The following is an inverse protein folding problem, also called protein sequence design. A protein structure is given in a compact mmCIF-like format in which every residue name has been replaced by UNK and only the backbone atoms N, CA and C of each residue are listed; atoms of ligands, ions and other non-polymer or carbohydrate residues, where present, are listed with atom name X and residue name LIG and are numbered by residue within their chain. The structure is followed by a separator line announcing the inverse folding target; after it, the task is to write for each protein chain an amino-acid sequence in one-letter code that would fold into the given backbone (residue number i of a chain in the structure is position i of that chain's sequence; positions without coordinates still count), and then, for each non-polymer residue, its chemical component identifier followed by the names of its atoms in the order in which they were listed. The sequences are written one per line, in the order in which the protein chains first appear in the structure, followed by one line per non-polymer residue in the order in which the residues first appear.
data_IF_012010301133
#
_entry.id   IF_012010301133
#
_cell.length_a   1.000
_cell.length_b   1.000
_cell.length_c   1.000
_cell.angle_alpha   90.00
_cell.angle_beta   90.00
_cell.angle_gamma   90.00
#
_symmetry.space_group_name_H-M   'P 1'
#
loop_
_entity.id
_entity.type
_entity.pdbx_description
1 polymer ?
#
# COMPACT_ATOMS: atom_id res chain seq x y z
N UNK A 1 -27.69 22.63 48.28
CA UNK A 1 -27.52 21.43 46.59
C UNK A 1 -26.76 22.02 45.58
N UNK A 2 -25.69 21.28 45.13
CA UNK A 2 -24.77 21.43 44.51
C UNK A 2 -25.39 21.30 42.73
N UNK A 3 -25.66 21.97 41.85
CA UNK A 3 -25.96 22.39 40.36
C UNK A 3 -24.75 21.80 39.88
N UNK A 4 -23.90 20.78 39.82
CA UNK A 4 -22.88 20.51 38.89
C UNK A 4 -23.33 19.56 37.96
N UNK A 5 -22.76 19.73 36.52
CA UNK A 5 -22.75 18.76 35.33
C UNK A 5 -24.34 18.99 34.88
N UNK A 6 -24.29 19.89 33.63
CA UNK A 6 -23.86 18.45 33.02
C UNK A 6 -23.48 19.42 31.31
N UNK A 7 -21.85 18.95 30.90
CA UNK A 7 -21.39 19.48 29.69
C UNK A 7 -22.03 18.13 28.75
N UNK A 8 -22.93 17.49 28.29
CA UNK A 8 -22.54 16.81 27.00
C UNK A 8 -22.35 16.96 26.12
N UNK A 9 -21.30 16.99 25.64
CA UNK A 9 -19.99 16.64 24.74
C UNK A 9 -20.38 15.85 24.11
N UNK A 10 -21.61 16.25 23.01
CA UNK A 10 -21.98 15.73 21.56
C UNK A 10 -21.41 15.82 20.44
N UNK A 11 -19.53 15.05 20.86
CA UNK A 11 -19.06 14.68 19.52
C UNK A 11 -19.12 13.27 19.47
N UNK A 12 -20.54 12.81 18.78
CA UNK A 12 -21.05 11.75 18.02
C UNK A 12 -19.59 12.02 16.81
N UNK A 13 -18.95 10.79 15.99
CA UNK A 13 -17.65 11.06 15.43
C UNK A 13 -18.54 10.89 14.62
N UNK A 14 -18.21 12.00 13.21
CA UNK A 14 -18.30 11.43 11.90
C UNK A 14 -17.51 10.14 11.80
N UNK A 15 -17.52 8.97 12.06
CA UNK A 15 -16.90 7.85 11.58
C UNK A 15 -17.92 7.65 10.43
N UNK A 16 -17.44 8.34 9.30
CA UNK A 16 -18.12 8.14 8.20
C UNK A 16 -17.79 6.80 7.71
N UNK A 17 -19.07 5.89 7.45
CA UNK A 17 -18.85 4.48 6.62
C UNK A 17 -17.73 4.47 5.40
N UNK A 18 -16.66 4.71 5.73
CA UNK A 18 -15.56 4.39 5.19
C UNK A 18 -15.35 2.43 5.08
N UNK A 19 -16.26 2.22 3.91
CA UNK A 19 -16.19 0.71 3.84
C UNK A 19 -14.46 0.37 3.96
N UNK A 20 -14.28 -0.83 4.39
CA UNK A 20 -13.04 -1.56 4.60
C UNK A 20 -12.13 -1.06 3.05
N UNK A 21 -12.98 -1.70 2.74
CA UNK A 21 -12.01 -1.37 0.92
C UNK A 21 -11.64 0.04 0.65
N UNK A 22 -12.17 0.90 0.93
CA UNK A 22 -11.85 2.29 1.33
C UNK A 22 -10.60 3.08 1.90
N UNK A 23 -10.46 2.08 2.75
CA UNK A 23 -9.56 1.95 3.77
C UNK A 23 -7.82 1.56 3.39
N UNK A 24 -8.19 0.40 1.91
CA UNK A 24 -6.89 -0.59 1.47
C UNK A 24 -7.03 0.63 0.75
N UNK A 25 -8.21 1.23 -0.58
CA UNK A 25 -7.45 1.59 -1.08
C UNK A 25 -6.61 3.20 -0.39
N UNK A 26 -6.65 3.73 0.19
CA UNK A 26 -6.30 4.89 0.92
C UNK A 26 -4.36 4.01 1.48
N UNK A 27 -4.77 3.15 1.75
CA UNK A 27 -2.96 2.54 2.41
C UNK A 27 -2.39 2.25 1.09
N UNK A 28 -3.01 1.86 0.04
CA UNK A 28 -2.16 1.70 -1.24
C UNK A 28 -1.98 2.72 -1.98
N UNK A 29 -2.56 4.18 -2.06
CA UNK A 29 -1.74 5.20 -2.52
C UNK A 29 -0.64 5.80 -1.79
N UNK A 30 -0.63 5.66 -0.11
CA UNK A 30 0.03 5.73 0.32
C UNK A 30 1.55 4.87 0.38
N UNK A 31 1.54 3.73 0.20
CA UNK A 31 2.43 2.69 -0.39
C UNK A 31 2.67 2.95 -0.96
N UNK A 32 2.14 3.47 -2.34
CA UNK A 32 2.51 3.37 -3.74
C UNK A 32 3.54 4.54 -4.09
N UNK A 33 3.36 5.68 -3.12
CA UNK A 33 3.67 6.92 -3.56
C UNK A 33 4.91 7.02 -2.79
N UNK A 34 5.01 6.04 -1.67
CA UNK A 34 6.62 5.99 -0.69
C UNK A 34 7.00 4.93 -1.62
N UNK A 35 6.64 4.05 -2.74
CA UNK A 35 7.93 3.07 -2.96
C UNK A 35 7.30 3.33 -4.84
N UNK A 36 7.93 4.74 -5.46
CA UNK A 36 7.59 4.77 -6.60
C UNK A 36 8.26 4.44 -7.38
N UNK A 37 9.16 3.49 -7.77
CA UNK A 37 9.66 2.63 -8.53
C UNK A 37 8.68 1.71 -9.01
N UNK A 38 8.94 1.27 -10.09
CA UNK A 38 8.07 0.39 -11.07
C UNK A 38 8.47 -0.74 -10.29
N UNK A 39 9.67 -1.38 -9.73
CA UNK A 39 10.60 -2.77 -9.45
C UNK A 39 10.16 -2.42 -7.90
N UNK A 40 9.99 -1.41 -7.12
CA UNK A 40 9.81 -1.17 -5.28
C UNK A 40 8.44 -1.97 -4.78
N UNK A 41 8.00 -3.12 -5.71
CA UNK A 41 7.30 -4.08 -5.38
C UNK A 41 6.84 -4.82 -4.08
N UNK A 42 8.23 -5.36 -3.83
CA UNK A 42 8.43 -6.13 -2.45
C UNK A 42 8.25 -4.46 -1.28
N UNK A 43 8.90 -3.43 -1.15
CA UNK A 43 8.27 -2.41 -0.10
C UNK A 43 6.97 -2.03 -0.40
N UNK A 44 6.73 -1.65 -1.54
CA UNK A 44 5.23 -1.48 -1.53
C UNK A 44 4.20 -2.74 -0.61
N UNK A 45 4.10 -3.97 -0.22
CA UNK A 45 3.84 -4.86 0.21
C UNK A 45 4.20 -4.68 1.77
N UNK A 46 5.34 -4.24 1.80
CA UNK A 46 5.64 -4.47 3.23
C UNK A 46 5.08 -3.53 4.18
N UNK A 47 4.83 -1.83 3.35
CA UNK A 47 4.04 -0.86 3.74
C UNK A 47 2.65 -1.57 4.13
N UNK A 48 2.30 -1.71 3.19
CA UNK A 48 0.43 -2.72 3.04
C UNK A 48 0.57 -3.26 4.42
N UNK A 49 1.34 -4.26 4.59
CA UNK A 49 1.38 -5.18 5.43
C UNK A 49 1.22 -4.36 6.77
N UNK A 50 2.25 -3.49 7.37
CA UNK A 50 2.39 -2.85 8.04
C UNK A 50 1.37 -1.73 8.75
N UNK A 51 0.73 -1.08 7.62
CA UNK A 51 -0.56 -0.46 7.91
C UNK A 51 -1.98 -1.19 7.96
N UNK A 52 -1.62 -2.30 7.47
CA UNK A 52 -3.01 -3.49 7.59
C UNK A 52 -3.04 -4.29 9.10
N UNK A 53 -2.00 -4.51 9.60
CA UNK A 53 -1.29 -5.15 10.84
C UNK A 53 -1.83 -3.76 11.87
N UNK A 54 -1.32 -2.68 11.84
CA UNK A 54 -2.01 -1.92 12.60
C UNK A 54 -3.46 -1.29 12.95
N UNK A 55 -4.50 -1.45 12.00
CA UNK A 55 -5.39 -1.52 11.95
C UNK A 55 -6.15 -3.02 12.11
N UNK A 56 -7.03 -2.61 12.76
CA UNK A 56 -8.00 -4.34 13.65
C UNK A 56 -8.65 -4.71 13.13
N UNK A 57 -9.65 -3.07 12.85
CA UNK A 57 -10.93 -3.54 12.10
C UNK A 57 -10.86 -4.16 10.32
N UNK A 58 -9.47 -3.53 9.70
CA UNK A 58 -9.82 -3.78 8.23
C UNK A 58 -8.82 -5.12 8.32
N UNK A 59 -7.84 -5.50 8.80
CA UNK A 59 -7.00 -6.75 9.08
C UNK A 59 -8.14 -8.01 8.78
N UNK A 60 -9.19 -7.80 10.07
CA UNK A 60 -9.59 -9.23 10.29
C UNK A 60 -10.85 -9.00 8.93
N UNK A 61 -10.99 -8.53 7.74
CA UNK A 61 -11.82 -8.25 6.82
C UNK A 61 -11.48 -9.28 5.81
N UNK A 62 -12.38 -10.48 5.49
CA UNK A 62 -11.95 -11.58 4.45
C UNK A 62 -11.68 -10.58 3.05
N UNK A 63 -12.33 -9.72 2.90
CA UNK A 63 -11.68 -9.04 1.27
C UNK A 63 -10.17 -8.42 1.78
N UNK A 64 -9.78 -7.88 2.90
CA UNK A 64 -8.09 -7.07 2.89
C UNK A 64 -7.38 -8.47 3.30
N UNK A 65 -8.17 -9.79 3.51
CA UNK A 65 -6.72 -10.83 3.83
C UNK A 65 -6.40 -11.33 2.36
N UNK A 66 -7.80 -11.65 1.84
CA UNK A 66 -7.87 -12.12 0.26
C UNK A 66 -6.57 -11.55 -0.84
N UNK A 67 -6.75 -9.92 -0.94
CA UNK A 67 -6.08 -8.72 -1.29
C UNK A 67 -4.49 -8.86 -0.61
N UNK A 68 -4.45 -8.85 0.37
CA UNK A 68 -3.29 -8.98 0.90
C UNK A 68 -2.15 -10.31 0.72
N UNK A 69 -2.97 -11.53 0.25
CA UNK A 69 -2.72 -12.84 0.43
C UNK A 69 -2.31 -13.15 -1.03
N UNK A 70 -3.00 -12.13 -2.27
CA UNK A 70 -2.44 -12.29 -3.33
C UNK A 70 -1.50 -11.20 -3.58
N UNK A 71 -1.03 -10.47 -2.51
CA UNK A 71 0.02 -9.52 -2.81
C UNK A 71 0.97 -9.39 -2.24
N UNK A 72 0.86 -10.49 -0.60
CA UNK A 72 2.36 -11.73 -0.45
C UNK A 72 2.41 -12.82 -1.14
N UNK A 73 1.72 -13.46 -2.23
CA UNK A 73 2.04 -14.20 -3.32
C UNK A 73 2.74 -13.51 -4.06
N UNK A 74 2.38 -12.36 -4.78
CA UNK A 74 3.56 -11.85 -5.61
C UNK A 74 4.86 -11.47 -5.21
N UNK A 75 5.02 -10.53 -4.08
CA UNK A 75 6.19 -10.19 -3.23
C UNK A 75 6.75 -11.53 -3.43
N UNK A 76 6.74 -12.95 -2.92
CA UNK A 76 7.15 -13.99 -2.86
C UNK A 76 7.83 -14.40 -4.07
N UNK A 77 6.89 -14.64 -5.56
CA UNK A 77 7.32 -14.67 -6.43
C UNK A 77 8.65 -13.49 -7.10
N UNK A 78 8.52 -12.27 -6.54
CA UNK A 78 9.56 -11.03 -6.90
C UNK A 78 10.95 -11.70 -6.12
N UNK A 79 10.81 -12.07 -4.82
CA UNK A 79 11.99 -12.50 -3.86
C UNK A 79 12.49 -13.49 -4.41
N UNK A 80 11.74 -14.30 -4.81
CA UNK A 80 12.64 -15.67 -5.83
C UNK A 80 12.89 -15.91 -7.21
N UNK A 81 13.06 -13.80 -7.74
CA UNK A 81 13.37 -13.42 -9.34
C UNK A 81 12.24 -14.59 -10.16
N UNK A 82 11.42 -14.58 -9.59
CA UNK A 82 9.89 -15.75 -10.78
C UNK A 82 9.23 -14.50 -11.54
N UNK A 83 9.18 -13.54 -11.46
CA UNK A 83 8.72 -12.27 -11.41
C UNK A 83 9.02 -10.71 -11.35
N UNK A 84 9.00 -9.66 -12.16
CA UNK A 84 9.78 -8.24 -11.62
C UNK A 84 9.33 -8.16 -10.97
N UNK A 85 9.20 -6.98 -10.04
CA UNK A 85 8.45 -5.79 -9.52
C UNK A 85 7.27 -5.23 -10.25
N UNK A 86 7.66 -4.16 -11.30
CA UNK A 86 6.65 -4.16 -12.35
C UNK A 86 5.98 -4.68 -12.98
N UNK A 87 6.19 -6.13 -13.31
CA UNK A 87 5.27 -7.40 -13.76
C UNK A 87 4.17 -7.69 -12.64
N UNK A 88 4.55 -7.69 -11.47
CA UNK A 88 4.03 -7.96 -9.83
C UNK A 88 2.86 -6.69 -9.85
N UNK A 89 3.30 -5.54 -9.69
CA UNK A 89 2.77 -4.50 -9.74
C UNK A 89 1.21 -4.25 -10.93
N UNK A 90 2.01 -4.96 -12.13
CA UNK A 90 0.67 -4.82 -13.56
C UNK A 90 -0.15 -5.89 -13.03
N UNK A 91 0.08 -7.24 -12.60
CA UNK A 91 -0.56 -8.17 -12.16
C UNK A 91 -1.39 -8.12 -10.92
N UNK A 92 -1.17 -7.72 -10.11
CA UNK A 92 -1.97 -6.91 -8.71
C UNK A 92 -2.88 -5.54 -9.43
N UNK A 93 -2.70 -5.12 -10.05
CA UNK A 93 -3.89 -3.93 -10.44
C UNK A 93 -4.40 -4.54 -11.62
N UNK A 94 -4.02 -5.77 -12.16
CA UNK A 94 -5.25 -6.03 -13.54
C UNK A 94 -6.23 -7.32 -12.55
N UNK A 95 -5.73 -7.79 -11.59
CA UNK A 95 -6.69 -8.65 -11.02
C UNK A 95 -7.52 -7.13 -9.89
N UNK A 96 -7.15 -6.27 -9.41
CA UNK A 96 -7.53 -5.56 -8.34
C UNK A 96 -7.87 -3.86 -8.87
N UNK A 97 -8.34 -3.60 -10.13
CA UNK A 97 -8.23 -2.60 -10.71
C UNK A 97 -8.69 -1.25 -9.59
N UNK A 98 -9.39 -0.98 -8.62
CA UNK A 98 -9.03 0.16 -7.77
C UNK A 98 -8.08 0.19 -7.04
N UNK A 99 -6.75 -0.89 -7.30
CA UNK A 99 -5.27 -0.51 -7.17
C UNK A 99 -4.65 -0.43 -8.47
N UNK A 100 -4.49 1.11 -8.34
CA UNK A 100 -4.08 1.53 -9.68
C UNK A 100 -2.51 2.67 -9.70
N UNK A 101 -1.31 1.59 -9.74
CA UNK A 101 -0.05 2.19 -9.37
C UNK A 101 0.80 3.29 -10.49
N UNK A 102 1.02 4.08 -9.41
CA UNK A 102 1.74 5.29 -10.24
C UNK A 102 3.15 4.76 -10.46
N UNK A 103 3.39 3.99 -11.79
CA UNK A 103 4.97 4.12 -12.11
C UNK A 103 5.73 5.55 -12.02
N UNK A 104 6.37 5.59 -11.40
CA UNK A 104 7.25 6.73 -11.65
C UNK A 104 7.83 7.59 -12.81
N UNK A 105 7.20 8.35 -13.50
CA UNK A 105 7.79 9.37 -14.47
C UNK A 105 9.21 8.60 -15.15
N UNK A 106 9.72 8.02 -15.89
CA UNK A 106 11.09 7.39 -15.88
C UNK A 106 11.94 8.18 -15.89
N UNK A 107 11.98 9.25 -15.59
CA UNK A 107 13.14 10.28 -15.23
C UNK A 107 13.75 10.09 -14.49
N UNK A 108 14.19 9.24 -13.37
CA UNK A 108 15.48 9.37 -12.47
C UNK A 108 16.54 8.90 -12.90
N UNK A 109 17.39 9.60 -14.12
CA UNK A 109 18.14 9.13 -14.35
C UNK A 109 19.06 7.89 -14.05
N UNK A 110 19.12 6.82 -14.88
CA UNK A 110 20.55 6.18 -15.36
C UNK A 110 21.82 7.12 -15.09
N UNK A 111 22.00 7.55 -13.93
CA UNK A 111 23.65 7.43 -13.99
C UNK A 111 24.38 5.82 -14.03
N UNK A 112 24.54 5.85 -15.37
CA UNK A 112 25.27 5.03 -15.80
C UNK A 112 26.73 5.49 -15.45
N UNK A 113 27.09 4.89 -14.21
CA UNK A 113 28.57 5.06 -13.58
C UNK A 113 29.91 5.03 -14.75
N UNK A 114 30.06 5.81 -15.59
CA UNK A 114 30.95 5.39 -16.74
C UNK A 114 32.14 5.37 -15.50
N UNK A 115 32.31 3.59 -16.20
CA UNK A 115 33.90 2.73 -16.03
C UNK A 115 34.74 3.93 -16.58
N UNK A 116 35.90 4.47 -15.53
CA UNK A 116 36.97 5.35 -16.49
C UNK A 116 37.60 4.09 -17.15
N UNK A 117 37.51 4.77 -18.89
CA UNK A 117 38.64 3.98 -19.72
C UNK A 117 39.98 4.28 -19.16
N UNK A 118 41.08 3.28 -18.78
CA UNK A 118 42.06 3.01 -19.04
C UNK A 118 43.03 3.94 -19.33
N UNK A 119 44.24 4.41 -18.75
CA UNK A 119 45.76 4.66 -18.95
C UNK A 119 46.60 4.07 -18.16
#
# INVERSE_FOLDING_TARGET
MKKMSILVLVVLAMAGCASKYSIMTKYHKQCDAQNPEANAYVGYVDCMNALLAADHKVSQGSGAINIMATANKYKQQVIDGKMTGKEAKLAFQNQYKRFIFNFGNPESTESVAAAPAVN
#
